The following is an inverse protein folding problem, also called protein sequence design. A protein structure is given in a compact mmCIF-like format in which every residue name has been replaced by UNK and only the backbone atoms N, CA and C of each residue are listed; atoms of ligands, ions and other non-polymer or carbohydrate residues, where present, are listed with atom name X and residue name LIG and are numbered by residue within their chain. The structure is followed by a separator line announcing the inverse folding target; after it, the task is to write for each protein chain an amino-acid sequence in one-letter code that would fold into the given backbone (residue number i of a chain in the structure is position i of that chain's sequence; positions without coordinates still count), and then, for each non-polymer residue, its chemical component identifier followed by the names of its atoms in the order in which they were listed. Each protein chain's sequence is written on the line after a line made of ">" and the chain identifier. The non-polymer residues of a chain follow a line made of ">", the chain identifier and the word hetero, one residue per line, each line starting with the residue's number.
data_IF_971250859917
#
_entry.id   IF_971250859917
#
_cell.length_a   1.000
_cell.length_b   1.000
_cell.length_c   1.000
_cell.angle_alpha   90.00
_cell.angle_beta   90.00
_cell.angle_gamma   90.00
#
_symmetry.space_group_name_H-M   'P 1'
#
loop_
_entity.id
_entity.type
_entity.pdbx_description
1 polymer ?
#
# COMPACT_ATOMS: atom_id res chain seq x y z
N UNK A 1 9.28 20.72 32.80
CA UNK A 1 7.81 20.82 31.86
C UNK A 1 8.28 20.98 30.44
N UNK A 2 9.39 20.82 29.59
CA UNK A 2 9.71 21.13 28.60
C UNK A 2 10.71 19.98 28.08
N UNK A 3 10.05 18.77 28.62
CA UNK A 3 10.51 17.04 27.67
C UNK A 3 9.88 16.40 27.27
N UNK A 4 8.53 17.00 26.31
CA UNK A 4 7.69 16.31 26.16
C UNK A 4 7.10 16.58 24.78
N UNK A 5 7.38 17.69 24.18
CA UNK A 5 7.35 18.03 22.83
C UNK A 5 8.01 18.00 21.51
N UNK A 6 8.91 16.88 21.82
CA UNK A 6 9.72 16.19 20.33
C UNK A 6 9.57 14.90 20.21
N UNK A 7 8.55 14.13 21.00
CA UNK A 7 8.01 12.70 20.24
C UNK A 7 6.63 12.92 19.31
N UNK A 8 6.74 13.80 18.77
CA UNK A 8 5.49 13.66 17.60
C UNK A 8 6.31 14.56 16.01
N UNK A 9 7.51 14.12 15.93
CA UNK A 9 7.40 14.98 14.75
C UNK A 9 8.88 14.32 14.31
N UNK A 10 8.63 12.79 14.18
CA UNK A 10 9.53 11.70 13.62
C UNK A 10 8.62 10.79 13.46
N UNK A 11 7.32 11.30 12.47
CA UNK A 11 6.66 10.68 11.41
C UNK A 11 6.02 10.97 10.16
N UNK A 12 6.48 12.06 9.76
CA UNK A 12 6.46 12.80 8.42
C UNK A 12 7.22 11.79 7.04
N UNK A 13 7.86 10.76 7.49
CA UNK A 13 8.27 10.23 6.52
C UNK A 13 7.03 9.43 5.58
N UNK A 14 7.02 9.80 4.17
CA UNK A 14 6.18 9.51 3.58
C UNK A 14 5.55 8.10 3.97
N UNK A 15 4.50 7.38 3.40
CA UNK A 15 4.75 5.58 2.83
C UNK A 15 5.81 4.91 2.20
N UNK A 16 6.37 4.18 3.21
CA UNK A 16 7.56 3.90 2.59
C UNK A 16 7.38 2.98 1.36
N UNK A 17 6.30 1.96 1.41
CA UNK A 17 5.81 0.97 0.19
C UNK A 17 4.78 1.47 -0.68
N UNK A 18 4.49 2.70 -1.09
CA UNK A 18 3.34 2.99 -1.74
C UNK A 18 2.37 2.58 -2.57
N UNK A 19 3.50 1.78 -3.14
CA UNK A 19 2.94 0.62 -4.30
C UNK A 19 2.33 -0.18 -3.94
N UNK A 20 2.26 -0.42 -2.36
CA UNK A 20 1.47 -1.77 -2.32
C UNK A 20 0.28 -1.79 -1.90
N UNK A 21 -0.39 -0.11 -1.61
CA UNK A 21 -1.53 0.12 -1.49
C UNK A 21 -2.07 0.07 -2.58
N UNK A 22 -1.88 0.40 -4.16
CA UNK A 22 -2.29 0.23 -4.80
C UNK A 22 -2.84 -0.80 -5.80
N UNK A 23 -4.44 -1.17 -5.52
CA UNK A 23 -4.61 -2.41 -6.30
C UNK A 23 -3.69 -2.30 -7.72
N UNK A 24 -3.21 -1.47 -8.75
CA UNK A 24 -2.72 -1.79 -10.22
C UNK A 24 -1.49 -1.83 -10.00
N UNK A 25 -0.83 -2.34 -9.07
CA UNK A 25 0.33 -2.66 -8.32
C UNK A 25 0.37 -4.18 -8.52
N UNK A 26 -0.68 -4.69 -8.23
CA UNK A 26 -0.90 -6.34 -7.73
C UNK A 26 -1.27 -7.09 -9.57
N UNK A 27 -1.05 -6.05 -10.44
CA UNK A 27 -1.09 -6.55 -11.60
C UNK A 27 0.49 -6.45 -12.38
N UNK A 28 1.30 -5.99 -12.31
CA UNK A 28 2.49 -5.29 -12.37
C UNK A 28 3.86 -6.27 -12.17
N UNK A 29 4.43 -6.73 -12.86
CA UNK A 29 5.73 -7.49 -12.88
C UNK A 29 6.52 -7.13 -11.79
N UNK A 30 7.51 -7.51 -10.74
CA UNK A 30 8.08 -7.01 -10.04
C UNK A 30 9.31 -5.62 -10.25
N UNK A 31 9.65 -5.81 -11.91
CA UNK A 31 10.29 -4.63 -11.90
C UNK A 31 9.54 -3.80 -12.56
N UNK A 32 8.30 -3.36 -12.54
CA UNK A 32 7.15 -2.70 -13.07
C UNK A 32 6.66 -1.78 -11.27
N UNK A 33 6.66 -2.65 -10.72
CA UNK A 33 6.31 -2.46 -9.16
C UNK A 33 7.78 -1.58 -9.00
N UNK A 34 8.76 -1.93 -8.76
CA UNK A 34 9.68 -1.08 -8.40
C UNK A 34 9.93 0.25 -8.85
N UNK A 35 9.73 0.28 -10.09
CA UNK A 35 9.61 1.19 -11.02
C UNK A 35 8.26 2.53 -10.34
N UNK A 36 7.13 1.87 -10.14
CA UNK A 36 6.42 2.76 -9.66
C UNK A 36 6.54 3.15 -8.02
N UNK A 37 6.93 2.22 -7.49
CA UNK A 37 7.76 2.80 -6.03
C UNK A 37 8.39 4.36 -6.21
N UNK A 38 9.32 3.94 -7.34
CA UNK A 38 10.38 5.08 -7.51
C UNK A 38 9.40 6.64 -8.05
N UNK A 39 8.37 6.56 -8.42
CA UNK A 39 7.48 7.51 -9.16
C UNK A 39 6.37 8.04 -8.27
N UNK A 40 5.88 6.84 -6.94
CA UNK A 40 5.03 7.20 -6.22
C UNK A 40 6.20 8.01 -4.78
N UNK A 41 7.06 7.69 -4.66
CA UNK A 41 8.18 8.23 -3.81
C UNK A 41 9.02 9.67 -4.74
N UNK A 42 8.68 9.43 -5.65
CA UNK A 42 8.97 11.34 -6.11
C UNK A 42 8.31 11.88 -6.22
N UNK A 43 7.21 11.80 -6.61
CA UNK A 43 5.89 12.85 -6.47
C UNK A 43 5.43 13.14 -4.92
N UNK A 44 5.35 12.21 -4.09
CA UNK A 44 5.30 12.79 -2.56
C UNK A 44 6.41 13.96 -2.23
N UNK A 45 7.31 13.58 -2.75
CA UNK A 45 8.56 14.75 -2.54
C UNK A 45 7.87 15.71 -2.72
N UNK A 46 8.32 15.59 -4.24
CA UNK A 46 7.51 16.66 -5.14
C UNK A 46 6.38 17.56 -4.80
N UNK A 47 5.02 17.53 -4.55
CA UNK A 47 4.33 17.28 -3.51
C UNK A 47 4.20 18.17 -2.20
N UNK A 48 5.18 17.56 -1.63
CA UNK A 48 5.59 18.69 -0.38
C UNK A 48 5.88 19.86 -0.83
N UNK A 49 7.43 19.82 -2.07
CA UNK A 49 8.45 21.08 -2.15
C UNK A 49 7.02 21.84 -2.54
N UNK A 50 6.14 21.85 -3.42
CA UNK A 50 5.36 22.25 -4.16
C UNK A 50 4.09 22.77 -3.41
N UNK A 51 3.77 22.82 -2.47
CA UNK A 51 2.07 22.18 -1.13
C UNK A 51 1.13 21.86 -2.59
N UNK A 52 1.71 21.04 -3.05
CA UNK A 52 0.54 21.21 -3.91
C UNK A 52 -0.21 19.16 -4.13
N UNK A 53 -1.77 18.90 -4.07
CA UNK A 53 -2.14 18.00 -3.64
C UNK A 53 -1.24 17.18 -5.30
N UNK A 54 -1.16 15.52 -4.33
CA UNK A 54 -0.34 14.46 -5.08
C UNK A 54 -0.79 13.92 -6.35
N UNK A 55 -1.85 14.29 -6.87
CA UNK A 55 -2.35 14.04 -7.95
C UNK A 55 -2.26 14.99 -8.88
N UNK A 56 -1.66 16.18 -8.57
CA UNK A 56 -1.73 17.25 -9.64
C UNK A 56 -0.31 17.32 -10.29
N UNK A 57 0.67 16.52 -9.55
CA UNK A 57 2.14 16.42 -9.62
C UNK A 57 1.95 15.06 -10.53
N UNK A 58 1.53 13.96 -10.47
CA UNK A 58 1.80 12.83 -11.14
C UNK A 58 0.51 11.89 -10.66
N UNK A 59 -0.89 11.81 -11.62
CA UNK A 59 -1.46 10.20 -11.09
C UNK A 59 -1.17 8.82 -11.19
N UNK A 60 -2.12 8.51 -10.20
CA UNK A 60 -1.71 6.72 -10.38
C UNK A 60 -2.20 6.35 -11.38
N UNK A 61 -2.84 6.35 -12.74
CA UNK A 61 -3.04 6.07 -13.72
C UNK A 61 -1.86 6.06 -14.61
N UNK A 62 -1.72 7.59 -15.30
CA UNK A 62 -0.33 7.42 -15.62
C UNK A 62 0.92 7.28 -14.85
N UNK A 63 1.17 7.01 -13.82
CA UNK A 63 2.40 6.23 -13.03
C UNK A 63 2.25 4.97 -12.97
N UNK A 64 1.25 3.94 -13.00
CA UNK A 64 0.91 2.65 -13.52
C UNK A 64 1.44 2.47 -14.56
N UNK A 65 1.31 3.43 -15.67
CA UNK A 65 1.41 3.23 -17.08
C UNK A 65 2.88 3.40 -17.37
N UNK A 66 3.41 4.51 -17.06
CA UNK A 66 4.77 4.28 -17.34
C UNK A 66 5.46 3.01 -16.41
N UNK A 67 5.03 3.13 -14.92
CA UNK A 67 5.90 1.65 -14.90
C UNK A 67 5.40 0.42 -15.33
N UNK A 68 4.30 0.42 -15.81
CA UNK A 68 3.99 -0.90 -17.07
C UNK A 68 4.70 -0.70 -18.17
N UNK A 69 4.90 0.04 -18.89
CA UNK A 69 5.78 0.43 -20.46
C UNK A 69 6.41 1.34 -20.03
N UNK A 70 7.39 1.06 -19.53
CA UNK A 70 8.72 2.39 -19.09
C UNK A 70 9.39 2.60 -20.69
N UNK A 71 9.11 4.22 -20.72
CA UNK A 71 9.60 4.99 -22.27
C UNK A 71 11.08 4.18 -22.14
N UNK A 72 11.81 4.38 -23.55
CA UNK A 72 13.13 4.06 -23.83
C UNK A 72 13.74 5.49 -23.79
N UNK A 73 13.43 6.59 -23.99
CA UNK A 73 14.59 7.68 -24.20
C UNK A 73 13.29 8.69 -23.36
N UNK A 74 13.98 10.12 -23.46
CA UNK A 74 13.21 10.82 -23.17
C UNK A 74 11.91 11.15 -24.22
N UNK A 75 12.17 11.05 -25.29
CA UNK A 75 11.12 11.67 -26.38
C UNK A 75 10.15 10.74 -26.37
N UNK A 76 10.23 9.27 -26.25
CA UNK A 76 9.07 8.29 -26.07
C UNK A 76 8.36 8.68 -24.53
N UNK A 77 9.05 9.16 -23.85
CA UNK A 77 8.61 9.61 -22.29
C UNK A 77 7.35 10.64 -23.10
N UNK A 78 7.92 11.81 -23.40
CA UNK A 78 6.76 12.73 -24.35
C UNK A 78 5.88 12.60 -24.99
N UNK A 79 6.02 11.34 -25.81
CA UNK A 79 5.21 10.97 -26.77
C UNK A 79 3.91 10.52 -25.97
N UNK A 80 4.36 9.41 -25.18
CA UNK A 80 3.41 8.95 -23.57
C UNK A 80 2.46 10.04 -23.33
N UNK A 81 3.26 10.99 -22.92
CA UNK A 81 2.40 12.30 -21.92
C UNK A 81 1.58 12.89 -23.30
N UNK A 82 1.24 12.85 -24.32
CA UNK A 82 0.93 13.59 -25.11
C UNK A 82 -0.42 12.50 -25.74
N UNK A 83 -0.63 11.16 -24.64
CA UNK A 83 -1.73 10.52 -24.78
C UNK A 83 -2.95 10.88 -23.32
N UNK A 84 -2.15 11.40 -22.75
CA UNK A 84 -2.41 12.05 -21.07
C UNK A 84 -3.03 13.05 -21.18
N UNK A 85 -4.23 14.15 -21.22
CA UNK A 85 -3.96 15.45 -21.31
C UNK A 85 -3.67 15.95 -20.03
N UNK A 86 -3.73 15.49 -19.04
CA UNK A 86 -2.93 15.84 -17.35
C UNK A 86 -1.40 15.56 -17.16
N UNK A 87 -1.47 14.74 -18.31
CA UNK A 87 0.69 14.61 -17.96
C UNK A 87 1.30 15.74 -17.71
N UNK A 88 1.93 15.78 -17.23
CA UNK A 88 2.93 16.59 -16.13
C UNK A 88 4.36 17.04 -17.19
N UNK A 89 3.36 17.82 -18.17
CA UNK A 89 4.66 17.63 -19.18
C UNK A 89 6.14 18.98 -18.94
N UNK A 90 6.12 20.00 -18.25
CA UNK A 90 6.61 20.60 -17.41
C UNK A 90 8.38 19.88 -16.51
N UNK A 91 7.47 19.01 -15.67
CA UNK A 91 8.35 17.69 -15.16
C UNK A 91 8.55 16.52 -15.97
N UNK A 92 8.44 16.55 -16.91
CA UNK A 92 8.89 15.51 -17.94
C UNK A 92 10.41 14.93 -17.53
N UNK A 93 11.38 15.71 -17.33
CA UNK A 93 12.81 15.52 -17.23
C UNK A 93 13.07 14.51 -15.62
N UNK A 94 12.00 15.77 -14.88
CA UNK A 94 12.19 14.87 -13.07
C UNK A 94 11.54 13.23 -13.14
N UNK A 95 10.41 13.31 -13.71
CA UNK A 95 9.85 12.23 -14.37
C UNK A 95 10.32 11.14 -14.75
N UNK A 96 11.60 11.30 -15.85
CA UNK A 96 12.31 9.76 -16.52
C UNK A 96 13.56 10.24 -15.15
N UNK A 97 13.87 10.80 -14.96
CA UNK A 97 14.83 10.70 -13.54
C UNK A 97 14.66 10.01 -12.42
N UNK A 98 13.22 10.06 -12.24
CA UNK A 98 12.39 9.45 -10.94
C UNK A 98 12.13 7.73 -11.69
N UNK A 99 12.00 7.67 -13.09
CA UNK A 99 12.35 6.51 -13.41
C UNK A 99 13.08 5.43 -13.34
N UNK A 100 13.97 5.93 -13.87
CA UNK A 100 15.35 5.15 -13.91
C UNK A 100 16.13 5.24 -12.93
N UNK A 101 16.10 6.29 -11.51
CA UNK A 101 17.16 6.63 -10.81
C UNK A 101 16.66 5.15 -9.89
N UNK A 102 17.23 4.86 -8.89
CA UNK A 102 17.19 3.44 -7.98
C UNK A 102 17.37 3.99 -6.77
N UNK A 103 16.15 3.49 -5.85
CA UNK A 103 15.80 3.95 -4.48
C UNK A 103 17.07 3.22 -3.83
N UNK A 104 17.44 3.42 -2.84
CA UNK A 104 18.57 2.75 -1.67
C UNK A 104 17.71 1.24 -0.84
N UNK A 105 16.19 1.53 -1.25
CA UNK A 105 16.24 0.85 -0.57
C UNK A 105 14.93 -0.45 -0.84
N UNK A 106 14.50 -0.15 -2.38
CA UNK A 106 13.92 -1.11 -3.44
C UNK A 106 13.82 -2.35 -3.07
N UNK A 107 15.21 -2.67 -2.90
CA UNK A 107 15.65 -4.20 -3.08
C UNK A 107 14.82 -5.11 -2.13
N UNK A 108 14.32 -4.32 -0.87
CA UNK A 108 13.82 -4.51 -0.03
C UNK A 108 12.16 -4.51 -0.22
N UNK A 109 11.59 -3.71 -0.85
CA UNK A 109 10.45 -3.34 -1.31
C UNK A 109 9.23 -4.76 -1.28
N UNK A 110 8.66 -4.44 -0.49
CA UNK A 110 7.70 -6.23 -0.62
C UNK A 110 6.54 -5.95 -2.15
N UNK A 111 6.56 -7.05 -2.70
CA UNK A 111 5.59 -7.31 -3.87
C UNK A 111 4.17 -6.98 -3.57
N UNK A 112 3.42 -5.71 -4.75
CA UNK A 112 2.39 -6.10 -4.16
C UNK A 112 1.65 -6.93 -4.53
N UNK A 113 0.77 -7.78 -4.35
CA UNK A 113 0.14 -8.87 -4.55
C UNK A 113 -1.41 -9.00 -4.51
N UNK A 114 -1.68 -9.43 -6.10
CA UNK A 114 -3.17 -9.40 -5.73
C UNK A 114 -3.65 -10.61 -4.61
N UNK A 115 -4.85 -10.19 -3.84
CA UNK A 115 -5.42 -10.71 -2.80
C UNK A 115 -5.94 -12.33 -3.90
N UNK A 116 -4.55 -13.40 -3.32
CA UNK A 116 -5.23 -14.53 -4.18
C UNK A 116 -6.61 -15.22 -3.78
N UNK A 117 -7.44 -15.62 -4.75
CA UNK A 117 -8.51 -16.40 -4.27
C UNK A 117 -8.80 -17.05 -3.07
N UNK A 118 -7.66 -17.55 -2.32
CA UNK A 118 -7.56 -18.37 -1.18
C UNK A 118 -7.20 -16.99 0.02
N UNK A 119 -6.62 -16.04 -0.53
CA UNK A 119 -6.86 -15.20 0.61
C UNK A 119 -7.86 -13.93 0.35
N UNK A 120 -9.23 -14.40 -0.18
CA UNK A 120 -10.30 -13.45 -0.27
C UNK A 120 -11.70 -14.71 0.92
N UNK A 121 -11.01 -16.41 0.23
CA UNK A 121 -11.64 -17.01 0.80
C UNK A 121 -11.81 -17.14 2.33
N UNK A 122 -10.47 -17.12 2.77
CA UNK A 122 -10.05 -16.64 4.51
C UNK A 122 -10.31 -15.46 5.02
N UNK A 123 -10.31 -14.43 4.09
CA UNK A 123 -10.79 -12.77 4.32
C UNK A 123 -12.37 -13.44 4.74
N UNK A 124 -12.93 -13.69 3.86
CA UNK A 124 -14.62 -13.38 3.95
C UNK A 124 -15.00 -15.04 5.07
N UNK A 125 -13.74 -15.81 5.72
CA UNK A 125 -14.22 -16.78 6.41
C UNK A 125 -13.63 -16.02 8.03
N UNK A 126 -13.06 -14.96 8.20
CA UNK A 126 -12.31 -14.30 9.20
C UNK A 126 -13.34 -13.52 9.37
N UNK A 127 -13.75 -12.49 8.80
CA UNK A 127 -15.22 -11.82 8.67
C UNK A 127 -16.27 -12.18 9.45
N UNK A 128 -16.90 -13.48 8.77
CA UNK A 128 -17.89 -14.34 9.34
C UNK A 128 -17.81 -14.47 10.76
N UNK A 129 -16.51 -15.33 10.99
CA UNK A 129 -16.16 -15.66 12.44
C UNK A 129 -16.18 -14.45 13.24
N UNK A 130 -15.30 -13.20 12.83
CA UNK A 130 -15.79 -12.35 13.84
C UNK A 130 -16.92 -11.22 13.88
N UNK A 131 -17.96 -11.79 12.94
CA UNK A 131 -19.13 -10.77 12.94
C UNK A 131 -19.82 -12.07 13.84
N UNK A 132 -20.26 -13.13 13.82
CA UNK A 132 -20.40 -13.76 14.95
C UNK A 132 -20.34 -14.18 16.10
N UNK A 133 -18.87 -13.85 16.51
CA UNK A 133 -18.53 -13.58 17.31
C UNK A 133 -18.97 -11.65 18.24
N UNK A 134 -18.89 -10.55 17.13
CA UNK A 134 -19.65 -9.64 17.76
C UNK A 134 -20.69 -9.38 18.23
N UNK A 135 -21.88 -10.47 17.21
CA UNK A 135 -23.31 -10.92 17.78
C UNK A 135 -23.07 -11.70 19.13
N UNK A 136 -22.62 -12.56 19.60
CA UNK A 136 -21.95 -13.58 20.67
C UNK A 136 -21.88 -12.11 22.02
N UNK A 137 -21.44 -11.49 21.39
CA UNK A 137 -21.15 -10.44 22.77
C UNK A 137 -21.81 -9.37 22.86
N UNK A 138 -23.24 -9.07 22.24
CA UNK A 138 -23.70 -7.97 21.68
C UNK A 138 -22.68 -6.40 21.30
N UNK A 139 -22.26 -6.61 20.48
CA UNK A 139 -21.07 -5.75 19.88
C UNK A 139 -21.24 -4.88 18.61
N UNK A 140 -21.39 -4.51 18.23
CA UNK A 140 -21.68 -3.78 16.67
C UNK A 140 -20.35 -4.50 15.65
N UNK A 141 -20.62 -5.07 14.82
CA UNK A 141 -20.38 -5.67 13.57
C UNK A 141 -19.00 -4.35 13.09
N UNK A 142 -18.10 -5.66 13.21
CA UNK A 142 -16.72 -4.22 12.96
C UNK A 142 -15.92 -3.62 14.46
N UNK A 143 -16.44 -3.94 15.57
CA UNK A 143 -15.66 -3.61 16.53
C UNK A 143 -14.25 -3.97 16.99
N UNK A 144 -14.67 -5.53 16.63
CA UNK A 144 -13.65 -6.59 17.04
C UNK A 144 -12.70 -6.66 16.08
N UNK A 145 -12.90 -6.58 15.11
CA UNK A 145 -12.24 -6.27 14.53
C UNK A 145 -12.33 -5.33 12.72
N UNK A 146 -11.88 -4.39 11.92
CA UNK A 146 -11.99 -3.85 10.66
C UNK A 146 -11.13 -4.98 9.75
N UNK A 147 -11.95 -5.14 8.54
CA UNK A 147 -11.03 -5.27 7.26
C UNK A 147 -9.49 -5.15 7.14
N UNK A 148 -9.18 -4.05 7.46
CA UNK A 148 -7.50 -3.52 7.27
C UNK A 148 -7.00 -4.52 8.13
N UNK A 149 -7.41 -4.95 9.60
CA UNK A 149 -6.73 -5.90 10.45
C UNK A 149 -6.98 -7.50 10.20
N UNK A 150 -8.09 -7.67 9.95
CA UNK A 150 -7.91 -8.94 9.21
C UNK A 150 -6.60 -9.05 7.92
N UNK A 151 -6.86 -8.57 6.88
CA UNK A 151 -5.89 -8.43 5.69
C UNK A 151 -4.40 -8.37 6.70
N UNK A 152 -4.22 -7.45 7.33
CA UNK A 152 -2.74 -7.71 8.30
C UNK A 152 -2.86 -8.88 9.33
N UNK A 153 -3.76 -9.65 9.64
CA UNK A 153 -3.51 -11.29 10.37
C UNK A 153 -3.13 -12.21 9.09
N UNK A 154 -3.68 -11.91 7.84
CA UNK A 154 -3.69 -12.71 6.76
C UNK A 154 -2.22 -12.54 6.22
N UNK A 155 -1.62 -11.65 6.23
CA UNK A 155 -0.45 -11.32 5.54
C UNK A 155 0.65 -11.63 6.46
N UNK A 156 0.56 -11.13 8.36
CA UNK A 156 1.80 -11.59 8.66
C UNK A 156 1.74 -12.73 9.33
N UNK A 157 0.56 -13.50 9.28
CA UNK A 157 0.26 -14.87 9.97
C UNK A 157 0.27 -14.90 11.46
N UNK A 158 0.00 -13.38 12.50
CA UNK A 158 0.60 -13.39 13.77
C UNK A 158 -0.49 -12.08 14.48
N UNK A 159 -0.40 -12.30 15.24
CA UNK A 159 -1.42 -11.62 16.08
C UNK A 159 -0.85 -9.80 16.07
N UNK A 160 -1.91 -8.80 15.53
CA UNK A 160 -1.12 -7.65 15.34
C UNK A 160 -0.94 -7.17 16.75
N UNK A 161 -0.12 -6.50 17.31
CA UNK A 161 -0.38 -5.70 18.33
C UNK A 161 -1.38 -4.17 17.95
N UNK A 162 -2.16 -3.97 17.25
CA UNK A 162 -2.56 -2.76 17.35
C UNK A 162 -4.37 -3.62 17.18
N UNK A 163 -3.98 -4.65 17.05
CA UNK A 163 -5.41 -5.08 17.98
C UNK A 163 -5.88 -5.20 19.69
N UNK A 164 -4.70 -5.48 19.93
CA UNK A 164 -4.15 -5.33 21.60
C UNK A 164 -4.77 -6.62 22.27
N UNK A 165 -4.36 -6.67 23.29
CA UNK A 165 -4.60 -8.02 23.85
C UNK A 165 -6.09 -8.64 24.32
N UNK A 166 -6.58 -7.52 24.53
CA UNK A 166 -8.22 -8.04 25.26
C UNK A 166 -9.21 -8.16 23.63
N UNK A 167 -8.59 -7.89 22.42
CA UNK A 167 -9.34 -8.72 21.04
C UNK A 167 -8.66 -10.26 21.33
N UNK A 168 -7.60 -9.85 21.51
CA UNK A 168 -6.69 -11.44 21.60
C UNK A 168 -7.68 -12.58 22.71
N UNK A 169 -7.80 -12.41 23.56
CA UNK A 169 -8.36 -12.86 24.27
C UNK A 169 -9.63 -13.82 24.15
N UNK A 170 -10.26 -12.43 23.04
CA UNK A 170 -11.42 -13.17 22.78
C UNK A 170 -11.60 -13.71 21.13
N UNK A 171 -10.90 -13.69 20.06
CA UNK A 171 -10.61 -14.26 19.15
C UNK A 171 -9.74 -14.78 18.60
N UNK A 172 -8.46 -14.64 19.08
CA UNK A 172 -7.39 -15.33 18.45
C UNK A 172 -7.64 -16.67 18.72
N UNK A 173 -8.50 -17.70 19.52
CA UNK A 173 -8.69 -18.93 19.94
C UNK A 173 -9.28 -19.43 18.58
N UNK A 174 -10.45 -18.50 17.30
CA UNK A 174 -11.42 -19.32 16.57
C UNK A 174 -10.52 -18.40 15.31
N UNK A 175 -9.93 -17.26 15.42
CA UNK A 175 -9.21 -16.83 14.21
C UNK A 175 -7.76 -17.33 13.68
N UNK A 176 -6.73 -17.76 14.89
CA UNK A 176 -5.71 -18.28 13.64
C UNK A 176 -5.95 -19.60 13.73
N UNK A 177 -6.40 -20.42 14.17
CA UNK A 177 -6.97 -21.96 13.01
C UNK A 177 -7.33 -22.19 12.02
N UNK A 178 -8.00 -20.97 11.41
CA UNK A 178 -8.28 -20.84 10.15
C UNK A 178 -7.46 -19.98 9.60
N UNK A 179 -6.38 -19.29 9.78
CA UNK A 179 -5.12 -18.75 9.63
C UNK A 179 -4.33 -20.31 9.12
N UNK A 180 -4.07 -21.04 9.75
CA UNK A 180 -3.55 -21.78 9.61
C UNK A 180 -3.62 -23.06 8.57
N UNK A 181 -5.33 -23.11 8.55
CA UNK A 181 -5.58 -24.48 7.23
C UNK A 181 -5.76 -23.47 6.12
N UNK A 182 -5.45 -22.60 5.83
CA UNK A 182 -5.43 -21.92 5.25
C UNK A 182 -3.77 -21.76 4.39
N UNK A 183 -3.03 -22.34 4.85
CA UNK A 183 -1.40 -22.34 4.81
C UNK A 183 -1.16 -23.81 4.02
N UNK A 184 -2.32 -24.95 4.58
CA UNK A 184 -1.93 -25.96 4.06
C UNK A 184 -2.55 -26.46 2.92
#
# INVERSE_FOLDING_TARGET
>A
VIERLLATVEHDDGERWPHVSLRTAQFLEPAAQRRLLRLLRWRDLQARQSDRPRSWILDNELASQLARFPPTDPDALLRQFDKFPKAPRKLANAVWDALNTPLPDEEHAPLAQAATDGNKAVLKRLQDTVAQRSRELGLPDGLLASRRHLETLIEQRSWPAALGQWRRAVLEAQVMPLLEESAA
#
